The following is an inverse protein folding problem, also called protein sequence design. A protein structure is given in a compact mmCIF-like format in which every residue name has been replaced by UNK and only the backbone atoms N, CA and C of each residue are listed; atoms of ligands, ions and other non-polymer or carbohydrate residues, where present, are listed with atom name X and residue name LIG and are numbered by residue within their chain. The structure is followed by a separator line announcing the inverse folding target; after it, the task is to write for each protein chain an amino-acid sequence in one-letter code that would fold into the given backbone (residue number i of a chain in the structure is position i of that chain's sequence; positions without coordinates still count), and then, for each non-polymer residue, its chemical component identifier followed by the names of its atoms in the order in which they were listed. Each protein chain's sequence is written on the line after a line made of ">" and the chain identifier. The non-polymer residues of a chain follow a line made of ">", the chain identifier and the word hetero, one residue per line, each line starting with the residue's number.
data_IF_159210110526
#
_entry.id   IF_159210110526
#
_cell.length_a   1.000
_cell.length_b   1.000
_cell.length_c   1.000
_cell.angle_alpha   90.00
_cell.angle_beta   90.00
_cell.angle_gamma   90.00
#
_symmetry.space_group_name_H-M   'P 1'
#
loop_
_entity.id
_entity.type
_entity.pdbx_description
1 polymer ?
#
# COMPACT_ATOMS: atom_id res chain seq x y z
N UNK A 1 -8.08 9.11 -17.01
CA UNK A 1 -6.44 9.38 -16.97
C UNK A 1 -5.88 8.41 -16.16
N UNK A 2 -5.92 8.46 -14.58
CA UNK A 2 -5.31 7.86 -13.67
C UNK A 2 -6.02 6.07 -13.56
N UNK A 3 -7.05 6.04 -14.04
CA UNK A 3 -7.49 5.04 -14.12
C UNK A 3 -7.07 3.93 -15.26
N UNK A 4 -6.71 4.20 -16.82
CA UNK A 4 -6.34 3.95 -17.01
C UNK A 4 -4.32 3.58 -17.06
N UNK A 5 -4.15 4.46 -16.14
CA UNK A 5 -2.50 4.58 -15.98
C UNK A 5 -1.94 3.12 -15.33
N UNK A 6 -2.95 2.99 -14.05
CA UNK A 6 -2.66 2.77 -12.64
C UNK A 6 -3.21 1.00 -12.81
N UNK A 7 -2.83 -0.35 -13.19
CA UNK A 7 -3.37 -1.29 -13.32
C UNK A 7 -4.25 -2.12 -12.02
N UNK A 8 -3.95 -1.58 -10.84
CA UNK A 8 -4.54 -1.98 -9.15
C UNK A 8 -6.21 -1.26 -9.58
N UNK A 9 -6.30 -0.46 -10.17
CA UNK A 9 -7.75 0.25 -10.29
C UNK A 9 -8.86 -0.26 -10.80
N UNK A 10 -8.47 -1.72 -12.00
CA UNK A 10 -9.53 -2.26 -12.80
C UNK A 10 -8.67 -3.52 -13.10
N UNK A 11 -7.64 -4.10 -12.11
CA UNK A 11 -7.28 -5.10 -13.13
C UNK A 11 -7.76 -6.67 -12.28
N UNK A 12 -8.18 -6.54 -10.73
CA UNK A 12 -8.82 -7.00 -10.15
C UNK A 12 -10.21 -6.41 -9.11
N UNK A 13 -10.91 -5.75 -10.18
CA UNK A 13 -12.29 -4.91 -9.64
C UNK A 13 -13.35 -5.97 -9.46
N UNK A 14 -13.36 -7.14 -10.13
CA UNK A 14 -14.55 -8.39 -10.02
C UNK A 14 -13.26 -9.37 -8.56
N UNK A 15 -12.77 -9.15 -7.76
CA UNK A 15 -12.37 -10.20 -7.24
C UNK A 15 -12.19 -9.44 -5.82
N UNK A 16 -11.99 -10.01 -4.43
CA UNK A 16 -11.76 -9.70 -3.34
C UNK A 16 -10.53 -9.66 -3.30
N UNK A 17 -9.65 -9.87 -3.99
CA UNK A 17 -7.77 -9.72 -4.09
C UNK A 17 -7.43 -8.46 -4.40
N UNK A 18 -8.30 -7.64 -5.08
CA UNK A 18 -7.48 -6.54 -5.84
C UNK A 18 -7.50 -5.04 -4.32
N UNK A 19 -8.12 -6.18 -2.95
CA UNK A 19 -8.45 -4.50 -2.08
C UNK A 19 -7.99 -5.52 -0.73
N UNK A 20 -7.52 -4.70 0.05
CA UNK A 20 -7.03 -5.34 1.58
C UNK A 20 -6.96 -3.83 2.51
N UNK A 21 -7.47 -3.58 3.62
CA UNK A 21 -7.78 -2.44 4.59
C UNK A 21 -6.06 -2.50 5.05
N UNK A 22 -5.77 -1.21 5.30
CA UNK A 22 -4.62 -1.22 6.22
C UNK A 22 -5.11 -0.54 7.76
N UNK A 23 -5.93 0.78 7.81
CA UNK A 23 -6.65 0.65 8.76
C UNK A 23 -8.10 1.54 8.40
N UNK A 24 -8.72 1.00 9.45
CA UNK A 24 -10.45 1.29 9.11
C UNK A 24 -11.31 1.69 10.53
N UNK A 25 -10.20 1.25 11.55
CA UNK A 25 -10.91 1.57 13.15
C UNK A 25 -10.25 3.24 13.74
N UNK A 26 -9.40 3.66 13.16
CA UNK A 26 -9.67 4.77 14.02
C UNK A 26 -10.49 6.10 13.40
N UNK A 27 -11.66 5.30 14.15
CA UNK A 27 -12.90 6.19 13.75
C UNK A 27 -12.66 7.64 14.54
N UNK A 28 -12.18 7.81 15.33
CA UNK A 28 -11.97 9.43 16.03
C UNK A 28 -11.34 10.09 15.09
N UNK A 29 -10.54 9.56 14.30
CA UNK A 29 -9.39 10.60 13.10
C UNK A 29 -10.78 11.02 12.04
N UNK A 30 -11.66 10.05 11.63
CA UNK A 30 -11.93 9.52 10.03
C UNK A 30 -11.45 9.61 9.39
N UNK A 31 -10.21 8.45 9.32
CA UNK A 31 -9.12 7.87 8.51
C UNK A 31 -9.64 6.73 8.45
N UNK A 32 -9.27 6.67 6.76
CA UNK A 32 -9.56 5.24 6.00
C UNK A 32 -8.00 5.03 5.21
N UNK A 33 -7.75 3.91 5.41
CA UNK A 33 -6.24 3.31 4.16
C UNK A 33 -6.70 1.93 3.96
N UNK A 34 -6.17 2.07 2.85
CA UNK A 34 -6.00 0.64 2.23
C UNK A 34 -5.00 0.50 1.06
N UNK A 35 -5.20 -0.64 0.40
CA UNK A 35 -4.34 -0.88 -0.34
C UNK A 35 -5.40 -1.45 -1.82
N UNK A 36 -4.79 -0.97 -3.00
CA UNK A 36 -5.36 -1.46 -4.29
C UNK A 36 -4.26 -2.13 -4.91
N UNK A 37 -4.49 -3.16 -5.24
CA UNK A 37 -3.61 -4.71 -5.73
C UNK A 37 -3.98 -4.91 -7.22
N UNK A 38 -3.05 -5.51 -7.67
CA UNK A 38 -2.64 -5.86 -9.03
C UNK A 38 -2.16 -6.86 -9.13
N UNK A 39 -1.67 -7.90 -10.26
CA UNK A 39 -1.17 -9.18 -10.35
C UNK A 39 0.58 -8.79 -10.06
N UNK A 40 0.80 -7.54 -10.60
CA UNK A 40 2.60 -7.52 -10.15
C UNK A 40 1.89 -6.25 -8.60
N UNK A 41 2.79 -6.92 -7.62
CA UNK A 41 3.29 -6.08 -6.58
C UNK A 41 3.36 -4.30 -6.54
N UNK A 42 4.19 -4.18 -7.44
CA UNK A 42 5.09 -3.08 -8.21
C UNK A 42 3.88 -2.42 -8.39
N UNK A 43 2.98 -2.66 -8.95
CA UNK A 43 1.52 -1.88 -9.62
C UNK A 43 0.59 -1.58 -8.04
N UNK A 44 0.86 -2.04 -7.02
CA UNK A 44 -0.01 -1.59 -5.83
C UNK A 44 0.21 -0.44 -5.67
N UNK A 45 -1.44 0.25 -5.25
CA UNK A 45 -1.33 1.12 -4.62
C UNK A 45 -2.18 1.54 -3.45
N UNK A 46 -1.49 2.34 -2.56
CA UNK A 46 -1.86 3.31 -1.15
C UNK A 46 -2.60 3.93 -1.57
N UNK A 47 -4.41 3.72 -0.51
CA UNK A 47 -5.26 4.62 -0.92
C UNK A 47 -5.20 5.28 0.43
N UNK A 48 -5.29 6.51 0.86
CA UNK A 48 -5.65 7.19 2.11
C UNK A 48 -6.88 8.44 2.16
N UNK A 49 -7.84 8.18 2.75
CA UNK A 49 -9.07 9.01 3.01
C UNK A 49 -9.27 9.79 4.42
N UNK A 50 -9.43 10.82 4.33
CA UNK A 50 -9.88 11.79 5.36
C UNK A 50 -11.04 12.45 4.82
N UNK A 51 -11.62 12.26 6.04
CA UNK A 51 -13.33 12.69 6.27
C UNK A 51 -13.40 13.56 7.18
N UNK A 52 -12.19 14.39 7.79
CA UNK A 52 -11.96 15.06 8.38
C UNK A 52 -11.52 16.76 7.88
N UNK A 53 -12.11 18.06 8.59
CA UNK A 53 -11.74 19.26 8.23
C UNK A 53 -9.87 19.32 8.94
N UNK A 54 -9.63 18.17 9.05
CA UNK A 54 -8.09 18.39 10.03
C UNK A 54 -6.73 18.13 8.95
N UNK A 55 -6.08 18.61 9.25
CA UNK A 55 -4.76 18.28 7.67
C UNK A 55 -4.05 17.23 9.34
N UNK A 56 -3.51 16.63 8.76
CA UNK A 56 -2.47 15.93 9.01
C UNK A 56 -0.66 16.51 8.95
N UNK A 57 0.47 16.31 9.32
CA UNK A 57 1.67 17.09 8.85
C UNK A 57 2.71 15.69 8.98
N UNK A 58 2.31 14.92 9.94
CA UNK A 58 3.08 13.59 10.43
C UNK A 58 2.32 12.31 10.53
N UNK A 59 1.44 11.82 9.05
CA UNK A 59 0.59 10.87 9.79
C UNK A 59 1.14 9.54 9.38
N UNK A 60 1.88 8.76 10.38
CA UNK A 60 2.14 7.41 10.31
C UNK A 60 1.30 6.18 9.63
N UNK A 61 1.62 5.83 8.63
CA UNK A 61 0.78 4.43 8.57
C UNK A 61 2.01 3.18 8.07
N UNK A 62 0.81 1.99 8.12
CA UNK A 62 1.50 0.75 8.22
C UNK A 62 1.80 0.77 6.53
N UNK A 63 3.13 0.20 5.89
CA UNK A 63 2.76 -0.35 4.48
C UNK A 63 3.37 -1.74 4.29
N UNK A 64 3.00 -2.39 3.03
CA UNK A 64 3.07 -3.75 2.50
C UNK A 64 4.49 -4.39 2.41
N UNK A 65 5.54 -3.27 1.99
CA UNK A 65 6.67 -2.91 1.57
C UNK A 65 7.43 -2.17 1.34
N UNK A 66 9.16 -2.36 2.04
CA UNK A 66 10.16 -1.94 1.44
C UNK A 66 9.85 -1.33 0.29
N UNK A 67 10.21 0.32 0.13
CA UNK A 67 10.68 0.87 -1.28
C UNK A 67 10.21 2.23 -0.79
N UNK A 68 10.28 3.21 -1.82
CA UNK A 68 9.88 4.62 -2.12
C UNK A 68 8.46 4.49 -2.16
N UNK A 69 7.37 5.68 -2.04
CA UNK A 69 6.33 5.46 -1.81
C UNK A 69 5.68 7.49 -2.34
N UNK A 70 5.61 7.15 -3.77
CA UNK A 70 5.31 8.61 -4.05
C UNK A 70 3.62 9.16 -4.14
N UNK A 71 3.06 10.33 -4.09
CA UNK A 71 1.69 10.81 -4.21
C UNK A 71 1.49 10.99 -5.61
N UNK A 72 0.76 10.45 -6.26
CA UNK A 72 0.28 10.20 -7.42
C UNK A 72 -1.16 10.88 -7.62
N UNK A 73 -1.77 11.54 -6.63
CA UNK A 73 -3.01 12.04 -6.94
C UNK A 73 -3.45 12.25 -5.47
N UNK A 74 -3.78 13.42 -5.88
CA UNK A 74 -4.44 14.17 -4.53
C UNK A 74 -5.70 15.26 -4.66
N UNK A 75 -6.77 14.63 -4.84
CA UNK A 75 -8.16 15.93 -4.39
C UNK A 75 -7.91 17.28 -4.00
N UNK A 76 -7.21 17.53 -3.15
CA UNK A 76 -7.01 18.95 -2.41
C UNK A 76 -5.69 19.37 -3.18
N UNK A 77 -5.52 19.16 -4.19
CA UNK A 77 -4.84 19.78 -5.47
C UNK A 77 -5.40 21.29 -5.44
N UNK A 78 -4.62 22.45 -5.51
CA UNK A 78 -5.04 23.66 -5.62
C UNK A 78 -5.82 23.46 -7.38
N UNK A 79 -5.67 22.59 -8.48
CA UNK A 79 -5.94 22.53 -9.33
C UNK A 79 -7.61 22.16 -9.85
N UNK A 80 -7.82 21.47 -8.35
CA UNK A 80 -9.15 20.81 -8.18
C UNK A 80 -10.21 21.70 -6.99
N UNK A 81 -9.12 23.03 -6.56
CA UNK A 81 -10.15 24.00 -6.09
C UNK A 81 -9.61 23.64 -4.57
N UNK A 82 -8.42 22.84 -4.05
CA UNK A 82 -8.21 22.57 -2.77
C UNK A 82 -6.95 23.55 -2.34
N UNK A 83 -6.84 22.67 -1.02
CA UNK A 83 -5.75 23.67 0.03
C UNK A 83 -4.55 23.36 -0.36
N UNK A 84 -4.31 22.61 -1.17
CA UNK A 84 -2.54 22.48 -1.77
C UNK A 84 -1.95 21.51 -0.82
N UNK A 85 -2.01 21.04 0.47
CA UNK A 85 -1.86 19.74 0.91
C UNK A 85 -0.73 18.92 0.28
N UNK A 86 0.12 18.71 0.26
CA UNK A 86 0.57 17.00 -0.52
C UNK A 86 2.31 17.14 -0.15
N UNK A 87 2.58 15.69 -0.96
CA UNK A 87 3.25 15.15 -0.22
C UNK A 87 4.15 15.15 -1.60
N UNK A 88 5.64 15.92 -1.36
CA UNK A 88 6.48 16.06 -2.09
C UNK A 88 7.71 15.22 -2.38
N UNK A 89 8.13 14.97 -3.65
CA UNK A 89 9.31 13.40 -3.53
C UNK A 89 8.73 12.23 -3.43
N UNK A 90 9.51 11.83 -2.72
CA UNK A 90 8.92 10.41 -2.54
C UNK A 90 9.06 9.98 -0.55
N UNK A 91 8.21 9.12 -0.59
CA UNK A 91 8.37 8.89 1.39
C UNK A 91 8.72 7.24 1.30
N UNK A 92 9.90 7.42 2.05
CA UNK A 92 11.07 6.29 2.18
C UNK A 92 10.29 5.08 3.46
N UNK A 93 9.97 3.71 3.10
CA UNK A 93 9.58 3.09 4.26
C UNK A 93 10.46 2.88 5.16
N UNK A 94 10.46 2.91 6.21
CA UNK A 94 11.25 2.56 7.67
C UNK A 94 10.82 1.17 7.58
N UNK A 95 11.50 0.32 8.63
CA UNK A 95 10.96 -0.74 9.14
C UNK A 95 10.74 -1.03 10.15
N UNK A 96 9.70 -0.47 10.45
CA UNK A 96 8.98 -0.41 11.75
C UNK A 96 7.52 -0.60 11.41
N UNK A 97 7.27 -1.82 12.36
CA UNK A 97 5.47 -2.13 12.00
C UNK A 97 4.79 -1.34 12.91
N UNK A 98 3.66 -1.28 12.05
CA UNK A 98 2.38 -0.45 12.00
C UNK A 98 1.51 -1.02 10.97
N UNK A 99 -0.13 -0.60 11.49
CA UNK A 99 -1.25 -1.45 11.14
C UNK A 99 -0.95 -3.26 10.66
N UNK A 100 -0.48 -3.41 11.20
CA UNK A 100 -0.32 -4.86 11.10
C UNK A 100 0.51 -5.33 9.75
N UNK A 101 1.52 -3.89 9.35
CA UNK A 101 2.32 -4.43 8.19
C UNK A 101 3.96 -4.11 8.91
N UNK A 102 4.74 -4.64 8.04
CA UNK A 102 6.41 -4.87 8.60
C UNK A 102 6.98 -3.48 7.80
N UNK A 103 6.13 -2.46 7.39
CA UNK A 103 7.15 -1.41 7.46
C UNK A 103 5.97 -0.10 7.62
N UNK A 104 6.38 0.83 7.73
CA UNK A 104 5.88 2.37 7.89
C UNK A 104 6.08 3.48 7.03
N UNK A 105 5.43 4.44 6.52
CA UNK A 105 5.79 5.69 5.98
C UNK A 105 4.66 6.78 6.59
N UNK A 106 5.63 7.79 6.62
CA UNK A 106 5.23 9.14 7.49
C UNK A 106 4.59 10.03 5.99
N UNK A 107 3.50 10.29 5.98
CA UNK A 107 3.08 11.08 5.37
C UNK A 107 2.45 12.25 5.77
N UNK A 108 1.65 13.74 4.91
CA UNK A 108 1.12 14.47 4.94
C UNK A 108 0.09 14.66 4.99
N UNK A 109 -1.45 14.62 5.59
CA UNK A 109 -2.56 14.00 4.97
C UNK A 109 -3.53 15.57 5.27
N UNK A 110 -3.97 15.71 3.52
CA UNK A 110 -4.80 16.86 3.39
C UNK A 110 -6.26 17.18 4.53
N UNK A 111 -6.96 17.64 4.39
CA UNK A 111 -8.14 17.46 4.92
C UNK A 111 -9.26 17.57 3.58
N UNK A 112 -9.77 16.84 4.46
CA UNK A 112 -11.95 16.40 3.30
C UNK A 112 -10.88 15.31 2.29
N UNK A 113 -9.90 15.01 2.04
CA UNK A 113 -9.52 14.66 1.03
C UNK A 113 -9.28 12.86 0.77
N UNK A 114 -8.99 12.43 -0.78
CA UNK A 114 -8.67 11.15 -1.18
C UNK A 114 -6.73 11.27 -1.65
N UNK A 115 -6.17 10.97 -1.28
CA UNK A 115 -4.34 10.78 -1.48
C UNK A 115 -4.23 8.92 -2.35
N UNK A 116 -3.52 9.27 -3.22
CA UNK A 116 -3.18 7.98 -3.89
C UNK A 116 -1.61 7.38 -3.81
N UNK A 117 -0.79 7.13 -3.40
CA UNK A 117 0.78 6.71 -3.29
C UNK A 117 1.01 5.38 -4.30
N UNK A 118 1.35 5.41 -5.30
CA UNK A 118 2.33 4.29 -5.83
C UNK A 118 3.40 4.13 -5.13
N UNK A 119 3.73 2.76 -5.44
CA UNK A 119 5.13 2.09 -4.61
C UNK A 119 6.27 1.90 -5.99
N UNK A 120 7.17 3.16 -5.94
CA UNK A 120 8.34 3.04 -6.67
C UNK A 120 9.44 1.82 -6.30
N UNK A 121 9.72 1.00 -6.62
CA UNK A 121 10.85 -0.01 -6.72
C UNK A 121 10.89 -0.52 -4.82
N UNK A 122 10.24 -1.83 -5.10
CA UNK A 122 10.67 -2.86 -4.33
C UNK A 122 12.17 -3.19 -4.67
N UNK A 123 12.91 -2.77 -4.26
CA UNK A 123 14.62 -2.97 -4.67
C UNK A 123 14.98 -4.25 -4.34
N UNK A 124 16.20 -4.54 -5.14
CA UNK A 124 16.70 -6.44 -5.21
C UNK A 124 16.32 -7.11 -3.95
N UNK A 125 16.23 -6.90 -2.55
CA UNK A 125 15.79 -6.73 -1.89
C UNK A 125 14.82 -8.11 -1.85
N UNK A 126 13.61 -7.41 -2.24
CA UNK A 126 12.36 -8.05 -1.71
C UNK A 126 12.28 -9.00 -3.01
N UNK A 127 12.83 -8.61 -4.25
CA UNK A 127 12.82 -10.20 -5.52
C UNK A 127 13.65 -11.09 -5.22
N UNK A 128 14.67 -11.34 -3.61
CA UNK A 128 15.57 -12.04 -3.20
C UNK A 128 14.74 -12.84 -2.40
N UNK A 129 13.99 -11.97 -1.45
CA UNK A 129 13.17 -12.69 -0.25
C UNK A 129 12.00 -13.09 -0.51
N UNK A 130 11.08 -12.57 -1.80
CA UNK A 130 9.84 -13.85 -2.36
C UNK A 130 10.69 -14.89 -3.22
N UNK A 131 11.63 -14.92 -3.84
CA UNK A 131 12.16 -15.77 -4.29
C UNK A 131 12.65 -17.16 -3.39
N UNK A 132 13.49 -16.51 -2.62
CA UNK A 132 13.38 -17.40 -1.56
C UNK A 132 12.45 -17.80 -0.39
N UNK A 133 11.49 -17.04 -0.45
CA UNK A 133 10.18 -17.67 0.18
C UNK A 133 9.27 -17.97 -0.21
N UNK A 134 9.52 -18.37 -1.85
CA UNK A 134 8.92 -19.28 -2.68
C UNK A 134 9.63 -20.59 -2.66
N UNK A 135 11.19 -20.65 -3.10
CA UNK A 135 11.41 -21.70 -2.84
C UNK A 135 11.37 -22.53 -1.52
N UNK A 136 11.76 -21.93 -0.08
CA UNK A 136 10.59 -22.40 0.95
C UNK A 136 9.70 -23.46 1.26
N UNK A 137 8.40 -22.43 0.88
CA UNK A 137 7.64 -23.04 0.54
C UNK A 137 6.94 -24.12 -0.47
N UNK A 138 7.48 -23.95 -1.88
CA UNK A 138 7.76 -25.43 -2.28
C UNK A 138 8.41 -26.63 -1.62
N UNK A 139 9.64 -26.66 -0.73
CA UNK A 139 10.61 -27.33 -0.38
C UNK A 139 9.04 -27.71 1.01
N UNK A 140 8.51 -27.03 1.41
CA UNK A 140 7.44 -27.43 2.85
C UNK A 140 6.43 -28.44 2.01
N UNK A 141 6.05 -27.65 1.08
CA UNK A 141 4.92 -29.01 0.15
C UNK A 141 5.34 -29.89 -0.26
N UNK A 142 6.87 -30.00 -0.67
CA UNK A 142 7.17 -31.39 -1.20
C UNK A 142 7.72 -32.31 -0.02
N UNK A 143 8.10 -31.92 1.23
CA UNK A 143 8.19 -32.38 2.34
C UNK A 143 7.09 -33.27 2.86
N UNK A 144 5.76 -32.57 2.85
CA UNK A 144 4.38 -32.95 3.26
C UNK A 144 3.98 -33.93 1.88
N UNK A 145 4.10 -33.83 1.21
CA UNK A 145 3.59 -35.04 -0.01
C UNK A 145 4.20 -36.36 -0.03
N UNK A 146 5.90 -36.51 0.32
CA UNK A 146 6.51 -37.24 1.12
C UNK A 146 6.41 -37.92 2.23
N UNK A 147 5.53 -37.29 2.81
CA UNK A 147 5.23 -37.85 4.29
C UNK A 147 3.68 -38.45 4.33
N UNK A 148 3.31 -37.91 3.47
CA UNK A 148 2.24 -38.63 3.24
C UNK A 148 1.88 -39.75 2.18
N UNK A 149 2.76 -39.88 1.84
CA UNK A 149 3.26 -41.16 0.59
C UNK A 149 3.67 -42.02 1.46
N UNK A 150 4.83 -42.11 2.97
CA UNK A 150 5.45 -43.08 3.05
C UNK A 150 4.00 -43.56 4.30
N UNK A 151 2.78 -43.27 4.64
CA UNK A 151 2.09 -43.42 5.59
C UNK A 151 0.76 -44.66 4.52
#
# INVERSE_FOLDING_TARGET
>A
KLYQDYPALYEYDDTPDGFEWINHIEAEKNMLTFLRKAEKKADTLVVVCNFSDLAYEAYAMGVPYAGEYREIFNSDDESFGGTGVKNSGVQKAKKEEKDERPYSIEIQVAPLSVQIFSVKECGEKMVKESKVRRELEKKIKEEHKKEENRR
#
